data_IF_836892426437
#
_entry.id   IF_836892426437
#
_cell.length_a   1.000
_cell.length_b   1.000
_cell.length_c   1.000
_cell.angle_alpha   90.00
_cell.angle_beta   90.00
_cell.angle_gamma   90.00
#
_symmetry.space_group_name_H-M   'P 1'
#
loop_
_entity.id
_entity.type
_entity.pdbx_description
1 polymer ?
#
# COMPACT_ATOMS: atom_id res chain seq x y z
N UNK A 1 -6.26 -11.57 16.61
CA UNK A 1 -5.71 -10.83 15.30
C UNK A 1 -4.39 -12.26 15.32
N UNK A 2 -4.53 -13.39 13.79
CA UNK A 2 -3.61 -13.92 13.34
C UNK A 2 -2.32 -13.47 13.39
N UNK A 3 -1.03 -14.28 14.18
CA UNK A 3 -0.39 -13.82 14.05
C UNK A 3 0.92 -15.21 13.81
N UNK A 4 1.97 -14.69 13.40
CA UNK A 4 3.45 -15.85 12.97
C UNK A 4 4.18 -15.56 13.33
N UNK A 5 4.88 -16.50 14.44
CA UNK A 5 6.11 -16.26 15.12
C UNK A 5 6.03 -14.73 15.66
N UNK A 6 5.26 -13.92 16.73
CA UNK A 6 5.38 -12.91 17.21
C UNK A 6 4.82 -11.42 15.90
N UNK A 7 4.46 -12.10 14.35
CA UNK A 7 5.04 -11.00 13.67
C UNK A 7 2.72 -10.96 13.89
N UNK A 8 2.60 -9.42 13.06
CA UNK A 8 1.04 -9.03 12.35
C UNK A 8 1.30 -9.57 11.25
N UNK A 9 0.38 -10.53 10.84
CA UNK A 9 -0.18 -10.63 9.32
C UNK A 9 -1.13 -9.55 8.64
N UNK A 10 -0.25 -9.63 7.10
CA UNK A 10 -1.97 -8.89 6.80
C UNK A 10 -1.75 -9.45 5.45
N UNK A 11 -3.25 -9.79 5.41
CA UNK A 11 -3.90 -10.31 4.37
C UNK A 11 -3.74 -8.79 2.90
N UNK A 12 -3.36 -9.34 2.06
CA UNK A 12 -3.87 -8.34 0.65
C UNK A 12 -4.07 -8.87 -0.25
N UNK A 13 -5.03 -8.09 -0.91
CA UNK A 13 -5.64 -8.77 -2.23
C UNK A 13 -4.67 -9.14 -3.20
N UNK A 14 -4.13 -7.84 -3.79
CA UNK A 14 -2.82 -8.05 -4.96
C UNK A 14 -1.94 -9.11 -4.46
N UNK A 15 -1.37 -9.77 -3.36
CA UNK A 15 -0.46 -10.44 -3.19
C UNK A 15 -0.87 -12.13 -3.90
N UNK A 16 -0.26 -12.24 -4.82
CA UNK A 16 0.19 -13.36 -5.73
C UNK A 16 0.34 -14.71 -5.07
N UNK A 17 -0.51 -15.42 -5.02
CA UNK A 17 -0.21 -17.35 -4.66
C UNK A 17 0.98 -17.56 -4.16
N UNK A 18 1.42 -18.13 -3.61
CA UNK A 18 2.47 -18.39 -2.89
C UNK A 18 4.13 -17.14 -2.81
N UNK A 19 3.63 -16.09 -2.27
CA UNK A 19 4.47 -15.34 -2.55
C UNK A 19 3.62 -14.72 -0.70
N UNK A 20 5.00 -14.12 0.27
CA UNK A 20 4.61 -12.90 1.55
C UNK A 20 6.22 -12.25 1.42
N UNK A 21 5.68 -10.89 1.56
CA UNK A 21 6.29 -10.31 1.52
C UNK A 21 6.27 -9.71 3.73
N UNK A 22 7.94 -9.83 4.02
CA UNK A 22 7.94 -9.41 4.93
C UNK A 22 8.97 -7.72 5.19
N UNK A 23 8.28 -7.63 6.48
CA UNK A 23 8.86 -5.98 6.17
C UNK A 23 8.61 -5.74 7.90
N UNK A 24 10.06 -4.68 8.12
CA UNK A 24 10.35 -4.34 9.54
C UNK A 24 9.87 -2.87 9.55
N UNK A 25 9.02 -2.83 10.14
CA UNK A 25 8.17 -1.08 9.97
C UNK A 25 9.13 -0.40 10.47
N UNK A 26 9.82 -0.74 11.47
CA UNK A 26 10.56 0.27 12.16
C UNK A 26 12.06 1.23 11.05
N UNK A 27 12.50 0.30 9.86
CA UNK A 27 12.54 1.14 9.16
C UNK A 27 11.85 1.86 7.92
N UNK A 28 10.87 2.01 7.90
CA UNK A 28 9.93 3.11 7.24
C UNK A 28 9.36 4.01 7.52
N UNK A 29 9.54 5.34 6.73
CA UNK A 29 9.03 6.29 6.96
C UNK A 29 7.92 6.89 5.69
N UNK A 30 6.55 6.38 6.39
CA UNK A 30 5.40 7.02 5.06
C UNK A 30 5.03 8.64 5.56
N UNK A 31 4.73 9.11 4.33
CA UNK A 31 4.06 10.60 4.33
C UNK A 31 3.13 10.36 3.02
N UNK A 32 1.79 11.33 3.63
CA UNK A 32 0.96 11.63 2.84
C UNK A 32 0.61 12.75 2.92
N UNK A 33 0.24 13.32 1.68
CA UNK A 33 -1.32 14.49 1.96
C UNK A 33 -2.01 14.14 2.53
N UNK A 34 -2.80 15.18 2.76
CA UNK A 34 -4.71 14.73 3.09
C UNK A 34 -5.16 14.80 1.61
N UNK A 35 -5.90 14.06 1.39
CA UNK A 35 -7.22 13.89 0.58
C UNK A 35 -7.08 15.62 -0.01
N UNK A 36 -7.30 15.98 -1.61
CA UNK A 36 -6.99 16.92 -2.00
C UNK A 36 -8.35 16.61 -2.91
N UNK A 37 -9.49 17.59 -2.15
CA UNK A 37 -10.68 17.51 -3.19
C UNK A 37 -10.52 18.63 -4.42
N UNK A 38 -11.21 18.10 -5.33
CA UNK A 38 -11.47 18.99 -6.17
C UNK A 38 -12.72 18.96 -7.25
N UNK A 39 -13.25 19.67 -8.07
CA UNK A 39 -14.77 19.62 -9.06
C UNK A 39 -14.19 20.75 -9.99
N UNK A 40 -14.47 20.28 -11.30
CA UNK A 40 -14.46 20.95 -12.19
C UNK A 40 -15.80 20.89 -12.78
N UNK A 41 -16.81 22.15 -12.93
CA UNK A 41 -18.03 22.11 -13.93
C UNK A 41 -17.74 22.48 -15.31
N UNK A 42 -18.56 21.32 -15.87
CA UNK A 42 -18.86 21.48 -17.38
C UNK A 42 -20.26 21.72 -18.09
N UNK A 43 -19.99 23.38 -18.27
CA UNK A 43 -21.14 23.92 -18.79
C UNK A 43 -21.61 23.20 -20.23
N UNK A 44 -20.67 22.37 -20.86
CA UNK A 44 -21.28 22.28 -22.52
C UNK A 44 -22.16 20.75 -22.37
N UNK A 45 -21.99 19.91 -21.05
CA UNK A 45 -22.94 19.04 -20.87
C UNK A 45 -23.62 18.63 -19.58
N UNK A 46 -23.59 19.95 -19.15
CA UNK A 46 -23.65 19.96 -17.56
C UNK A 46 -23.99 18.96 -16.55
N UNK A 47 -22.55 18.73 -16.84
CA UNK A 47 -21.71 17.61 -15.73
C UNK A 47 -21.09 17.93 -15.08
N UNK A 48 -20.77 17.51 -13.97
CA UNK A 48 -19.12 18.23 -12.56
C UNK A 48 -18.49 17.10 -12.38
N UNK A 49 -17.19 17.14 -13.19
CA UNK A 49 -16.21 16.08 -12.65
C UNK A 49 -15.36 16.25 -11.63
N UNK A 50 -15.62 15.60 -10.28
CA UNK A 50 -15.26 15.41 -8.92
C UNK A 50 -13.76 14.49 -9.33
N UNK A 51 -12.74 15.18 -8.67
CA UNK A 51 -11.22 14.69 -8.38
C UNK A 51 -11.17 14.31 -6.98
N UNK A 52 -10.18 13.39 -6.76
CA UNK A 52 -9.98 13.42 -5.26
C UNK A 52 -8.42 12.62 -5.24
N UNK A 53 -7.20 13.54 -4.72
CA UNK A 53 -6.42 13.01 -4.88
C UNK A 53 -5.31 13.05 -3.43
N UNK A 54 -4.10 12.51 -3.32
CA UNK A 54 -3.76 11.85 -2.55
C UNK A 54 -2.05 11.80 -2.82
N UNK A 55 -1.24 12.50 -2.73
CA UNK A 55 0.36 12.26 -2.77
C UNK A 55 0.86 11.32 -1.35
N UNK A 56 1.79 10.27 -2.04
CA UNK A 56 1.74 9.60 -0.98
C UNK A 56 3.47 9.12 -1.72
N UNK A 57 4.38 9.15 -0.43
CA UNK A 57 5.93 8.64 -0.53
C UNK A 57 6.17 7.88 0.54
N UNK A 58 7.17 6.53 0.46
CA UNK A 58 7.48 5.44 1.45
C UNK A 58 8.55 5.67 1.46
N UNK A 59 9.51 6.05 2.52
CA UNK A 59 10.92 6.02 2.04
C UNK A 59 11.49 4.57 2.76
N UNK A 60 12.39 3.82 3.06
CA UNK A 60 12.84 2.72 2.90
C UNK A 60 14.72 3.17 3.31
N UNK A 61 14.44 3.16 4.89
CA UNK A 61 15.83 3.69 5.36
C UNK A 61 16.89 2.67 4.86
N UNK A 62 16.59 1.46 5.06
CA UNK A 62 17.36 0.17 5.14
C UNK A 62 16.92 -1.02 4.04
N UNK A 63 17.79 -1.09 2.50
CA UNK A 63 17.11 -1.56 1.99
C UNK A 63 16.70 -3.54 2.18
N UNK A 64 17.25 -3.83 3.30
CA UNK A 64 17.25 -5.50 3.53
C UNK A 64 15.94 -5.08 4.81
N UNK A 65 15.62 -4.62 4.54
CA UNK A 65 14.02 -3.91 5.76
C UNK A 65 12.93 -4.37 5.07
N UNK A 66 12.68 -4.67 3.61
CA UNK A 66 11.85 -5.05 2.71
C UNK A 66 12.29 -6.75 2.11
N UNK A 67 11.75 -7.57 2.25
CA UNK A 67 12.46 -8.92 2.02
C UNK A 67 10.71 -9.38 0.83
N UNK A 68 10.94 -9.73 -0.02
CA UNK A 68 9.96 -10.97 -0.58
C UNK A 68 10.64 -12.16 -0.40
N UNK A 69 10.03 -12.99 -0.13
CA UNK A 69 9.79 -14.49 0.24
C UNK A 69 8.64 -15.48 -0.80
N UNK A 70 9.10 -16.31 -1.41
CA UNK A 70 8.48 -17.22 -2.19
C UNK A 70 8.21 -18.18 -1.39
N UNK A 71 7.20 -18.56 -0.87
CA UNK A 71 6.30 -20.20 -0.42
C UNK A 71 6.32 -21.16 -1.28
N UNK A 72 7.92 -21.86 -1.42
CA UNK A 72 7.52 -22.80 -2.28
C UNK A 72 6.62 -24.11 -1.60
N UNK A 73 5.58 -24.25 -2.42
CA UNK A 73 4.15 -25.41 -1.91
C UNK A 73 4.95 -26.59 -1.25
N UNK A 74 4.56 -26.70 -0.04
CA UNK A 74 4.80 -28.31 0.36
C UNK A 74 4.08 -29.40 -0.48
N UNK A 75 5.23 -30.19 -1.21
CA UNK A 75 4.71 -30.87 -1.85
C UNK A 75 4.11 -32.04 -1.19
#
# INVERSE_FOLDING_TARGET
>A
MAGYNGLRLFMHPEMASGHAIVVNGAWLSAHATDVLLASLPNLSDNTIRVRAEVYAAVLIGDASAVQRVDIASAA
#
